data_IF_875107608734
#
_entry.id   IF_875107608734
#
_cell.length_a   1.000
_cell.length_b   1.000
_cell.length_c   1.000
_cell.angle_alpha   90.00
_cell.angle_beta   90.00
_cell.angle_gamma   90.00
#
_symmetry.space_group_name_H-M   'P 1'
#
loop_
_entity.id
_entity.type
_entity.pdbx_description
1 polymer ?
#
# COMPACT_ATOMS: atom_id res chain seq x y z
N UNK A 1 -44.60 -37.81 -7.00
CA UNK A 1 -45.48 -36.78 -5.74
C UNK A 1 -46.49 -36.08 -6.51
N UNK A 2 -47.91 -36.42 -7.02
CA UNK A 2 -49.08 -35.51 -7.12
C UNK A 2 -48.95 -34.24 -6.72
N UNK A 3 -49.05 -33.09 -6.96
CA UNK A 3 -48.60 -31.93 -6.23
C UNK A 3 -49.72 -31.75 -4.98
N UNK A 4 -49.80 -31.83 -3.67
CA UNK A 4 -50.60 -31.78 -2.86
C UNK A 4 -51.23 -30.13 -3.03
N UNK A 5 -52.52 -29.94 -3.82
CA UNK A 5 -53.56 -29.31 -3.86
C UNK A 5 -53.92 -28.63 -2.87
N UNK A 6 -53.53 -27.28 -2.64
CA UNK A 6 -53.81 -26.50 -1.32
C UNK A 6 -55.03 -26.88 -1.00
N UNK A 7 -55.51 -27.08 0.36
CA UNK A 7 -56.94 -27.16 1.19
C UNK A 7 -57.25 -26.55 1.21
N UNK A 8 -57.25 -25.03 1.32
CA UNK A 8 -57.54 -23.57 1.18
C UNK A 8 -58.15 -23.59 -0.07
N UNK A 9 -58.06 -23.82 -1.15
CA UNK A 9 -58.36 -23.98 -2.46
C UNK A 9 -59.39 -24.85 -2.86
N UNK A 10 -59.58 -25.66 -2.05
CA UNK A 10 -60.55 -26.83 -2.69
C UNK A 10 -62.24 -26.03 -2.05
N UNK A 11 -62.94 -26.50 -2.89
CA UNK A 11 -64.45 -26.06 -2.27
C UNK A 11 -65.41 -27.47 -2.02
N UNK A 12 -66.04 -27.72 -1.66
CA UNK A 12 -67.15 -28.78 -1.07
C UNK A 12 -67.58 -29.19 -2.34
N UNK A 13 -67.36 -31.03 -2.65
CA UNK A 13 -68.16 -31.44 -3.63
C UNK A 13 -69.76 -30.96 -3.50
N UNK A 14 -70.74 -30.80 -4.82
CA UNK A 14 -71.69 -31.18 -4.59
C UNK A 14 -72.44 -33.06 -4.38
N UNK A 15 -72.61 -32.43 -3.01
CA UNK A 15 -73.11 -33.78 -2.59
C UNK A 15 -74.40 -34.15 -2.95
N UNK A 16 -75.25 -33.77 -3.87
CA UNK A 16 -76.68 -33.88 -4.13
C UNK A 16 -76.88 -34.12 -5.38
N UNK A 17 -75.87 -34.12 -6.02
CA UNK A 17 -75.37 -34.23 -7.48
C UNK A 17 -75.67 -35.99 -7.80
N UNK A 18 -76.38 -35.92 -8.42
CA UNK A 18 -76.60 -37.59 -9.01
C UNK A 18 -75.08 -38.57 -8.70
N UNK A 19 -73.88 -38.32 -9.23
CA UNK A 19 -72.78 -38.85 -8.93
C UNK A 19 -72.03 -39.01 -7.64
N UNK A 20 -73.22 -38.71 -6.64
CA UNK A 20 -72.88 -39.41 -5.43
C UNK A 20 -73.75 -40.08 -4.90
N UNK A 21 -75.06 -40.44 -6.02
CA UNK A 21 -76.08 -41.20 -5.58
C UNK A 21 -76.27 -42.34 -4.88
N UNK A 22 -75.00 -43.10 -5.77
CA UNK A 22 -74.35 -44.60 -4.81
C UNK A 22 -73.86 -44.54 -3.70
N UNK A 23 -73.18 -43.65 -3.18
CA UNK A 23 -72.34 -43.44 -1.80
C UNK A 23 -73.75 -42.81 -0.86
N UNK A 24 -74.56 -41.93 -1.62
CA UNK A 24 -75.55 -41.62 -0.70
C UNK A 24 -77.00 -42.89 -0.11
N UNK A 25 -76.90 -43.54 -1.57
CA UNK A 25 -77.96 -45.27 -1.42
C UNK A 25 -77.24 -46.09 -0.30
N UNK A 26 -76.10 -46.04 0.04
CA UNK A 26 -75.51 -47.12 0.54
C UNK A 26 -75.66 -46.40 2.44
N UNK A 27 -75.76 -45.07 2.23
CA UNK A 27 -75.68 -44.79 3.88
C UNK A 27 -76.94 -44.78 4.03
N UNK A 28 -78.29 -44.23 3.12
CA UNK A 28 -79.22 -44.53 3.65
C UNK A 28 -79.83 -46.10 3.66
N UNK A 29 -79.25 -46.79 3.27
CA UNK A 29 -79.54 -48.52 3.54
C UNK A 29 -79.06 -49.28 4.62
N UNK A 30 -77.90 -48.51 5.44
CA UNK A 30 -77.27 -48.92 6.07
C UNK A 30 -77.77 -47.73 7.44
N UNK A 31 -77.96 -47.02 7.37
CA UNK A 31 -78.78 -46.05 8.43
C UNK A 31 -79.82 -45.58 9.03
N UNK A 32 -80.99 -46.13 7.56
CA UNK A 32 -82.18 -45.48 7.58
C UNK A 32 -82.61 -44.39 7.47
N UNK A 33 -82.06 -43.59 7.04
CA UNK A 33 -81.99 -41.99 7.21
C UNK A 33 -82.13 -41.59 5.38
N UNK A 34 -82.80 -40.36 5.61
CA UNK A 34 -83.02 -39.73 4.27
C UNK A 34 -81.69 -39.63 3.11
N UNK A 35 -82.32 -39.26 2.19
CA UNK A 35 -81.03 -38.98 0.79
C UNK A 35 -80.09 -37.99 1.09
N UNK A 36 -81.51 -36.72 1.91
CA UNK A 36 -80.85 -35.57 1.74
C UNK A 36 -80.15 -35.63 3.34
N UNK A 37 -80.36 -36.32 4.19
CA UNK A 37 -79.41 -36.47 5.45
C UNK A 37 -78.14 -37.02 5.17
N UNK A 38 -78.03 -37.94 4.54
CA UNK A 38 -77.41 -38.42 3.95
C UNK A 38 -76.14 -37.72 3.01
N UNK A 39 -76.83 -37.39 2.12
CA UNK A 39 -75.76 -36.00 1.84
C UNK A 39 -75.37 -34.80 2.44
N UNK A 40 -76.12 -34.49 3.31
CA UNK A 40 -75.54 -33.74 4.57
C UNK A 40 -74.34 -33.93 5.36
N UNK A 41 -74.36 -35.72 5.93
CA UNK A 41 -73.18 -36.23 6.66
C UNK A 41 -72.21 -36.59 5.90
N UNK A 42 -72.46 -36.71 4.48
CA UNK A 42 -71.26 -36.36 3.43
C UNK A 42 -70.12 -35.12 3.18
N UNK A 43 -71.14 -33.97 3.26
CA UNK A 43 -70.41 -32.81 3.49
C UNK A 43 -69.73 -32.28 4.63
N UNK A 44 -70.51 -33.05 6.14
CA UNK A 44 -70.54 -32.33 7.13
C UNK A 44 -68.52 -33.34 6.89
N UNK A 45 -68.69 -34.62 7.06
CA UNK A 45 -67.39 -35.45 7.20
C UNK A 45 -66.34 -34.20 6.17
N UNK A 46 -66.64 -34.27 5.22
CA UNK A 46 -65.53 -33.62 4.12
C UNK A 46 -65.02 -32.46 4.79
N UNK A 47 -66.16 -31.41 5.25
CA UNK A 47 -65.32 -30.55 6.14
C UNK A 47 -64.59 -30.57 7.18
N UNK A 48 -65.00 -31.93 7.66
CA UNK A 48 -64.26 -32.19 9.14
C UNK A 48 -62.55 -32.82 8.38
N UNK A 49 -62.73 -33.38 7.90
CA UNK A 49 -61.26 -33.49 7.28
C UNK A 49 -60.58 -32.34 6.25
N UNK A 50 -61.30 -31.41 5.87
CA UNK A 50 -61.16 -30.20 4.94
C UNK A 50 -60.21 -29.28 5.94
N UNK A 51 -60.54 -29.16 7.19
CA UNK A 51 -60.03 -28.57 8.63
C UNK A 51 -59.01 -29.25 8.98
N UNK A 52 -59.10 -30.64 9.02
CA UNK A 52 -57.78 -31.23 9.61
C UNK A 52 -56.30 -31.16 8.25
N UNK A 53 -57.10 -31.45 7.07
CA UNK A 53 -55.86 -30.70 5.91
C UNK A 53 -55.42 -29.78 5.37
N UNK A 54 -56.14 -28.64 5.66
CA UNK A 54 -55.75 -27.22 6.41
C UNK A 54 -55.00 -26.99 7.31
N UNK A 55 -55.00 -27.92 9.14
CA UNK A 55 -53.93 -27.67 9.73
C UNK A 55 -52.85 -28.32 9.33
N UNK A 56 -52.69 -29.49 9.04
CA UNK A 56 -51.56 -30.06 8.54
C UNK A 56 -50.92 -29.38 7.18
N UNK A 57 -51.66 -28.73 6.62
CA UNK A 57 -51.22 -27.81 5.65
C UNK A 57 -50.27 -26.31 6.33
N UNK A 58 -50.52 -25.62 6.63
CA UNK A 58 -50.54 -24.76 7.69
C UNK A 58 -49.09 -25.13 8.82
N UNK A 59 -49.21 -26.08 9.37
CA UNK A 59 -48.07 -26.38 10.11
C UNK A 59 -46.72 -26.46 9.34
N UNK A 60 -46.98 -27.68 7.63
CA UNK A 60 -45.70 -28.15 7.31
C UNK A 60 -45.30 -26.39 6.64
N UNK A 61 -46.02 -25.77 6.29
CA UNK A 61 -45.52 -24.61 5.76
C UNK A 61 -45.29 -23.58 6.73
N UNK A 62 -45.72 -23.20 7.80
CA UNK A 62 -44.90 -22.67 9.52
C UNK A 62 -43.47 -23.30 9.42
N UNK A 63 -43.85 -25.01 9.72
CA UNK A 63 -42.54 -25.56 9.90
C UNK A 63 -41.25 -25.03 8.57
N UNK A 64 -41.60 -25.23 7.32
CA UNK A 64 -41.06 -25.00 6.19
C UNK A 64 -40.22 -23.41 6.47
N UNK A 65 -41.01 -22.52 6.42
CA UNK A 65 -40.60 -21.22 6.83
C UNK A 65 -40.04 -20.87 8.11
N UNK A 66 -40.21 -21.41 8.49
CA UNK A 66 -38.72 -21.12 10.45
C UNK A 66 -37.89 -21.82 9.97
N UNK A 67 -37.73 -23.20 9.26
CA UNK A 67 -36.60 -23.48 8.83
C UNK A 67 -35.84 -22.86 8.06
N UNK A 68 -36.05 -22.15 6.55
CA UNK A 68 -36.35 -21.59 5.84
C UNK A 68 -35.19 -19.98 6.43
N UNK A 69 -35.98 -19.52 7.45
CA UNK A 69 -35.53 -18.53 8.11
C UNK A 69 -34.19 -18.77 9.31
N UNK A 70 -34.39 -20.13 9.62
CA UNK A 70 -32.78 -20.56 10.67
C UNK A 70 -31.89 -20.77 9.25
N UNK A 71 -31.88 -21.35 8.61
CA UNK A 71 -30.57 -21.53 7.68
C UNK A 71 -30.33 -20.08 6.68
N UNK A 72 -31.47 -18.83 6.93
CA UNK A 72 -30.65 -17.79 6.31
C UNK A 72 -29.98 -17.40 7.64
N UNK A 73 -30.39 -16.82 8.62
CA UNK A 73 -29.87 -16.46 9.69
C UNK A 73 -28.58 -17.11 10.34
N UNK A 74 -28.10 -18.63 10.19
CA UNK A 74 -27.17 -19.70 10.14
C UNK A 74 -26.35 -18.89 9.07
N UNK A 75 -26.82 -18.97 7.60
CA UNK A 75 -25.52 -18.66 6.77
C UNK A 75 -25.21 -16.52 7.05
N UNK A 76 -25.97 -15.76 7.24
CA UNK A 76 -25.67 -14.78 8.15
C UNK A 76 -24.08 -14.62 9.02
N UNK A 77 -24.65 -15.57 10.02
CA UNK A 77 -23.56 -15.59 11.12
C UNK A 77 -22.25 -16.40 10.45
N UNK A 78 -22.84 -17.33 9.90
CA UNK A 78 -21.28 -17.66 8.97
C UNK A 78 -20.44 -16.89 8.44
N UNK A 79 -21.33 -16.09 7.37
CA UNK A 79 -20.37 -14.69 6.64
C UNK A 79 -20.18 -13.84 7.48
N UNK A 80 -20.81 -13.41 8.77
CA UNK A 80 -19.77 -12.41 9.72
C UNK A 80 -18.96 -12.78 10.21
N UNK A 81 -18.61 -14.08 10.52
CA UNK A 81 -17.50 -15.00 11.46
C UNK A 81 -16.25 -14.85 10.18
N UNK A 82 -16.71 -15.49 8.90
CA UNK A 82 -15.65 -15.38 8.05
C UNK A 82 -15.47 -14.51 7.25
N UNK A 83 -16.20 -13.46 7.68
CA UNK A 83 -15.32 -11.76 7.37
C UNK A 83 -14.62 -11.50 8.69
N UNK A 84 -14.68 -11.61 9.66
CA UNK A 84 -14.37 -11.00 10.82
C UNK A 84 -12.80 -11.72 10.98
N UNK A 85 -12.79 -13.36 10.47
CA UNK A 85 -11.57 -14.10 10.31
C UNK A 85 -10.76 -13.89 9.20
N UNK A 86 -11.22 -13.52 8.52
CA UNK A 86 -10.28 -12.40 7.19
C UNK A 86 -10.12 -12.04 7.48
N UNK A 87 -10.18 -10.88 7.94
CA UNK A 87 -9.76 -9.16 8.71
C UNK A 87 -8.49 -9.39 9.47
N UNK A 88 -9.12 -10.36 10.90
CA UNK A 88 -8.00 -10.89 11.75
C UNK A 88 -6.57 -11.45 11.37
N UNK A 89 -6.97 -12.25 9.91
CA UNK A 89 -5.82 -12.59 9.31
C UNK A 89 -5.15 -11.73 8.57
N UNK A 90 -5.64 -10.68 7.63
CA UNK A 90 -4.83 -9.64 7.23
C UNK A 90 -4.35 -8.51 7.85
N UNK A 91 -5.29 -8.84 9.01
CA UNK A 91 -4.12 -7.71 10.02
C UNK A 91 -3.00 -7.93 10.70
N UNK A 92 -3.07 -9.21 10.71
CA UNK A 92 -2.17 -10.01 11.00
C UNK A 92 -0.74 -10.11 10.15
N UNK A 93 -1.09 -10.42 9.16
CA UNK A 93 -0.61 -10.80 7.45
C UNK A 93 0.11 -9.34 7.51
N UNK A 94 -0.24 -7.87 7.73
CA UNK A 94 0.06 -6.78 8.12
C UNK A 94 0.93 -6.32 8.81
N UNK A 95 1.03 -6.57 10.34
CA UNK A 95 1.69 -6.45 11.30
C UNK A 95 3.25 -7.61 10.66
N UNK A 96 3.37 -8.25 10.64
CA UNK A 96 3.98 -9.43 10.38
C UNK A 96 4.83 -9.01 8.86
N UNK A 97 4.25 -8.06 8.22
CA UNK A 97 4.88 -7.87 6.79
C UNK A 97 5.78 -6.13 7.33
N UNK A 98 5.08 -5.70 8.16
CA UNK A 98 5.60 -4.57 8.94
C UNK A 98 6.75 -4.61 9.45
N UNK A 99 6.64 -5.67 10.57
CA UNK A 99 7.80 -6.30 10.95
C UNK A 99 9.10 -6.34 10.52
N UNK A 100 8.85 -7.54 8.96
CA UNK A 100 9.55 -8.09 8.25
C UNK A 100 10.17 -6.95 7.81
N UNK A 101 9.82 -5.97 6.75
CA UNK A 101 10.34 -5.06 6.39
C UNK A 101 10.36 -3.50 7.08
N UNK A 102 10.55 -3.50 8.36
CA UNK A 102 10.39 -2.65 8.93
C UNK A 102 11.24 -0.93 8.01
N UNK A 103 12.06 -1.32 6.86
CA UNK A 103 12.57 0.41 6.69
C UNK A 103 11.85 0.39 5.98
N UNK A 104 10.84 -0.37 4.71
CA UNK A 104 9.67 -0.09 3.91
C UNK A 104 8.93 1.04 4.45
N UNK A 105 8.47 0.66 5.58
CA UNK A 105 7.48 0.96 6.83
C UNK A 105 7.95 2.12 7.19
N UNK A 106 9.02 2.69 7.11
CA UNK A 106 9.91 4.11 7.90
C UNK A 106 8.93 5.40 7.45
N UNK A 107 8.23 6.07 8.60
CA UNK A 107 7.76 7.24 8.19
C UNK A 107 8.94 8.19 7.17
N UNK A 108 8.51 8.57 6.31
CA UNK A 108 8.99 9.83 5.84
C UNK A 108 8.82 10.55 6.16
N UNK A 109 9.75 11.68 6.88
CA UNK A 109 9.86 12.76 7.19
C UNK A 109 9.30 13.74 5.89
N UNK A 110 8.40 14.13 6.65
CA UNK A 110 6.90 14.81 5.31
C UNK A 110 8.54 16.28 5.23
N UNK A 111 9.39 16.48 4.52
CA UNK A 111 10.16 17.63 4.52
C UNK A 111 10.24 17.18 2.83
N UNK A 112 9.78 18.84 2.38
CA UNK A 112 10.15 18.80 0.85
C UNK A 112 11.16 18.28 0.54
N UNK A 113 11.16 17.74 -0.86
CA UNK A 113 12.60 17.33 -1.59
C UNK A 113 13.36 18.58 -2.21
N UNK A 114 14.62 18.70 -1.28
CA UNK A 114 15.48 20.41 -1.53
C UNK A 114 15.27 21.10 -3.30
N UNK A 115 14.12 21.95 -2.89
CA UNK A 115 13.82 22.45 -4.35
C UNK A 115 14.83 22.79 -5.37
N UNK A 116 16.23 22.94 -4.52
CA UNK A 116 17.57 23.18 -5.35
C UNK A 116 18.84 22.07 -5.70
N UNK A 117 19.07 21.78 -6.41
CA UNK A 117 20.27 20.71 -6.60
C UNK A 117 21.52 21.17 -5.73
N UNK A 118 21.67 20.52 -4.41
CA UNK A 118 23.23 20.83 -3.63
C UNK A 118 24.13 20.90 -4.59
N UNK A 119 24.90 22.46 -4.46
CA UNK A 119 26.10 22.53 -5.37
C UNK A 119 27.32 21.79 -4.91
N UNK A 120 27.65 20.93 -5.03
CA UNK A 120 28.55 20.36 -4.45
C UNK A 120 30.16 20.30 -5.38
N UNK A 121 31.16 20.69 -4.33
CA UNK A 121 32.16 20.78 -5.01
C UNK A 121 32.81 18.88 -5.33
N UNK A 122 33.87 19.47 -6.80
CA UNK A 122 34.22 18.23 -7.77
C UNK A 122 34.61 16.93 -6.36
N UNK A 123 34.34 16.03 -7.26
CA UNK A 123 34.31 14.36 -6.70
C UNK A 123 35.75 14.51 -6.10
N UNK A 124 36.84 14.93 -7.22
CA UNK A 124 38.10 14.84 -6.79
C UNK A 124 38.14 15.61 -6.02
N UNK A 125 38.42 16.61 -5.52
CA UNK A 125 38.16 17.68 -4.00
C UNK A 125 37.95 16.75 -3.31
N UNK A 126 36.68 16.03 -3.14
CA UNK A 126 36.20 15.77 -2.44
C UNK A 126 37.25 14.43 -1.68
N UNK A 127 37.10 13.33 -2.47
CA UNK A 127 38.03 12.40 -2.60
C UNK A 127 39.65 12.57 -2.19
N UNK A 128 40.43 13.84 -2.01
CA UNK A 128 41.25 14.55 -1.77
C UNK A 128 41.74 14.79 -0.14
N UNK A 129 39.99 15.54 0.29
CA UNK A 129 39.72 15.86 1.63
C UNK A 129 39.39 14.86 2.53
N UNK A 130 39.17 13.82 1.81
CA UNK A 130 38.53 12.59 3.08
C UNK A 130 40.42 12.21 3.05
N UNK A 131 41.36 12.30 2.04
CA UNK A 131 42.13 11.83 2.25
C UNK A 131 43.21 12.58 3.31
N UNK A 132 43.05 13.90 3.51
CA UNK A 132 43.49 14.89 4.54
C UNK A 132 45.00 15.59 3.28
N UNK A 133 44.47 15.10 2.02
CA UNK A 133 45.56 15.78 1.09
C UNK A 133 45.76 17.49 0.79
N UNK A 134 46.64 17.77 0.65
CA UNK A 134 46.36 19.25 0.07
C UNK A 134 45.24 19.40 -1.50
N UNK A 135 44.62 20.52 -0.92
CA UNK A 135 43.78 20.74 -2.27
C UNK A 135 43.16 22.41 -2.62
N UNK A 136 43.82 22.49 -3.65
CA UNK A 136 43.72 23.95 -4.24
C UNK A 136 41.87 24.67 -3.36
N UNK A 137 41.75 25.97 -2.75
CA UNK A 137 40.99 26.81 -2.86
C UNK A 137 39.67 27.36 -3.40
N UNK A 138 40.60 27.07 -4.95
CA UNK A 138 39.67 27.16 -6.07
C UNK A 138 38.63 26.13 -6.18
N UNK A 139 38.54 25.23 -5.65
CA UNK A 139 37.53 23.79 -5.76
C UNK A 139 35.78 24.30 -5.40
N UNK A 140 36.48 25.61 -3.58
CA UNK A 140 35.46 25.77 -3.38
C UNK A 140 34.90 26.88 -3.36
N UNK A 141 35.52 27.73 -4.46
CA UNK A 141 34.85 29.13 -5.01
C UNK A 141 33.65 28.63 -5.82
N UNK A 142 33.07 29.77 -6.18
CA UNK A 142 31.71 29.80 -6.89
C UNK A 142 32.50 29.34 -8.33
N UNK A 143 33.13 29.91 -9.04
CA UNK A 143 33.94 29.38 -10.34
C UNK A 143 34.01 27.96 -10.45
N UNK A 144 35.08 27.48 -9.33
CA UNK A 144 35.49 25.94 -9.13
C UNK A 144 34.25 24.98 -8.58
N UNK A 145 32.72 25.34 -8.31
CA UNK A 145 31.48 24.72 -8.10
C UNK A 145 30.87 24.85 -9.50
N UNK A 146 30.67 25.77 -10.51
CA UNK A 146 30.15 25.81 -11.43
C UNK A 146 31.01 24.90 -12.35
N UNK A 147 32.18 24.84 -12.25
CA UNK A 147 33.07 24.20 -13.61
C UNK A 147 33.23 22.71 -12.95
N UNK A 148 32.66 22.55 -11.63
CA UNK A 148 32.86 21.02 -11.11
C UNK A 148 31.36 20.96 -11.65
N UNK A 149 30.51 21.38 -11.52
CA UNK A 149 29.29 21.26 -12.43
C UNK A 149 29.35 20.55 -13.68
N UNK A 150 30.15 21.90 -14.69
CA UNK A 150 29.96 21.75 -15.67
C UNK A 150 30.56 20.27 -16.64
N UNK A 151 31.37 19.90 -15.40
CA UNK A 151 32.19 18.38 -15.87
C UNK A 151 31.47 17.25 -15.32
N UNK A 152 30.55 17.72 -14.38
CA UNK A 152 29.89 15.91 -14.18
C UNK A 152 28.81 15.28 -14.88
N UNK A 153 28.01 16.43 -15.73
CA UNK A 153 27.43 16.39 -16.75
C UNK A 153 27.72 16.09 -18.07
N UNK A 154 29.07 15.69 -18.04
CA UNK A 154 30.17 15.43 -19.44
C UNK A 154 30.80 13.89 -19.23
N UNK A 155 30.90 13.26 -18.20
CA UNK A 155 31.74 12.05 -18.68
C UNK A 155 31.62 11.50 -17.53
N UNK A 156 31.93 10.18 -17.60
CA UNK A 156 31.42 9.01 -16.35
C UNK A 156 33.32 9.04 -15.78
N UNK A 157 33.06 9.38 -14.51
CA UNK A 157 34.42 9.91 -13.33
C UNK A 157 35.45 8.29 -12.95
N UNK A 158 34.42 7.42 -13.96
CA UNK A 158 36.05 6.18 -14.35
C UNK A 158 36.38 5.67 -14.96
N UNK A 159 36.43 7.40 -16.64
CA UNK A 159 37.40 7.18 -17.51
C UNK A 159 38.34 7.59 -17.13
N UNK A 160 39.56 7.15 -17.50
CA UNK A 160 41.14 7.55 -17.68
C UNK A 160 41.40 7.92 -19.25
N UNK A 161 42.24 9.20 -18.92
CA UNK A 161 43.47 9.43 -19.49
C UNK A 161 44.43 9.56 -19.74
N UNK A 162 44.97 8.69 -20.72
CA UNK A 162 46.40 8.87 -20.99
C UNK A 162 47.38 10.10 -21.16
N UNK A 163 47.75 10.80 -20.53
CA UNK A 163 48.70 11.77 -20.14
C UNK A 163 50.01 11.48 -20.73
N UNK A 164 50.69 12.36 -21.81
CA UNK A 164 52.24 12.52 -21.20
C UNK A 164 53.01 13.07 -20.20
N UNK A 165 53.60 12.62 -19.37
CA UNK A 165 54.68 13.32 -18.14
C UNK A 165 56.03 13.43 -18.44
N UNK A 166 56.04 15.02 -19.02
CA UNK A 166 57.33 15.52 -19.13
C UNK A 166 57.76 15.13 -20.86
N UNK A 167 58.76 15.44 -21.01
CA UNK A 167 59.50 15.12 -22.35
C UNK A 167 60.42 13.86 -22.54
N UNK A 168 60.41 12.95 -21.27
CA UNK A 168 60.99 11.53 -21.34
C UNK A 168 60.09 10.81 -21.86
N UNK A 169 58.80 11.02 -22.34
CA UNK A 169 58.05 9.71 -22.79
C UNK A 169 56.96 9.09 -21.87
N UNK A 170 57.50 9.32 -20.55
CA UNK A 170 56.59 8.57 -19.78
C UNK A 170 55.06 9.19 -19.65
N UNK A 171 53.99 8.16 -19.25
CA UNK A 171 52.28 8.06 -19.52
C UNK A 171 52.36 8.15 -18.46
N UNK A 172 50.94 9.19 -17.45
CA UNK A 172 50.26 8.88 -16.65
C UNK A 172 48.86 8.63 -16.99
N UNK A 173 48.31 7.91 -15.99
CA UNK A 173 46.84 7.57 -16.57
C UNK A 173 46.15 8.63 -15.27
N UNK A 174 45.29 9.65 -15.95
CA UNK A 174 44.63 10.35 -15.02
C UNK A 174 43.46 10.52 -15.73
N UNK A 175 42.38 10.55 -14.33
CA UNK A 175 40.61 10.99 -14.39
C UNK A 175 40.73 11.47 -15.67
N UNK A 176 39.69 11.70 -16.80
CA UNK A 176 39.30 12.49 -17.82
C UNK A 176 38.90 13.73 -16.63
N UNK A 177 37.86 13.70 -16.00
CA UNK A 177 37.82 15.01 -14.93
C UNK A 177 39.01 15.42 -14.29
N UNK A 178 39.97 15.01 -13.82
CA UNK A 178 41.19 15.66 -13.48
C UNK A 178 41.75 16.13 -14.62
N UNK A 179 42.12 15.80 -15.83
CA UNK A 179 42.83 16.11 -17.11
C UNK A 179 41.88 17.64 -17.35
N UNK A 180 40.41 17.83 -17.50
CA UNK A 180 39.96 18.43 -18.11
C UNK A 180 39.80 19.69 -17.00
N UNK A 181 39.92 19.68 -16.14
CA UNK A 181 40.22 21.20 -15.00
C UNK A 181 41.37 21.27 -14.94
N UNK A 182 42.40 20.58 -14.77
CA UNK A 182 44.12 21.13 -14.74
C UNK A 182 44.50 22.90 -15.62
N UNK A 183 43.31 23.26 -16.36
CA UNK A 183 44.15 24.14 -17.23
C UNK A 183 43.33 25.51 -16.76
N UNK A 184 42.80 25.16 -15.53
CA UNK A 184 41.97 26.48 -15.53
C UNK A 184 41.70 26.11 -13.56
N UNK A 185 42.98 25.75 -12.74
CA UNK A 185 42.75 26.10 -11.52
C UNK A 185 43.63 27.23 -11.38
N UNK A 186 43.02 27.92 -10.16
CA UNK A 186 43.72 29.52 -10.18
C UNK A 186 44.72 28.96 -8.53
N UNK A 187 45.71 29.05 -8.43
CA UNK A 187 46.63 28.39 -7.26
C UNK A 187 45.70 29.48 -6.31
N UNK A 188 46.16 29.02 -4.59
CA UNK A 188 45.80 29.96 -3.65
C UNK A 188 46.16 31.11 -3.43
N UNK A 189 47.31 31.52 -4.23
CA UNK A 189 48.67 32.83 -4.55
C UNK A 189 47.42 33.74 -5.25
N UNK A 190 47.13 33.30 -5.94
CA UNK A 190 45.99 33.79 -7.48
C UNK A 190 44.99 34.52 -6.86
N UNK A 191 43.78 33.79 -5.64
CA UNK A 191 42.62 34.02 -5.19
C UNK A 191 42.63 35.73 -4.42
N UNK A 192 41.51 36.18 -4.96
CA UNK A 192 41.35 37.45 -4.36
C UNK A 192 40.67 37.23 -3.37
N UNK A 193 40.77 38.22 -2.09
CA UNK A 193 40.29 37.99 -0.57
C UNK A 193 38.61 37.83 -0.69
N UNK A 194 38.13 37.87 -1.95
CA UNK A 194 36.68 37.40 -1.99
C UNK A 194 36.59 36.30 -2.04
N UNK A 195 37.03 35.63 -2.90
CA UNK A 195 37.16 34.27 -3.21
C UNK A 195 38.08 33.23 -1.75
N UNK A 196 38.77 33.94 -1.00
CA UNK A 196 39.07 32.97 -0.10
C UNK A 196 38.27 33.11 0.83
N UNK A 197 37.69 34.18 1.35
CA UNK A 197 36.35 34.09 1.77
C UNK A 197 35.42 33.49 2.02
N UNK A 198 35.03 33.41 0.61
CA UNK A 198 33.29 32.07 -0.11
C UNK A 198 34.12 30.97 0.20
N UNK A 199 35.63 30.47 -0.40
CA UNK A 199 35.81 29.34 -0.55
C UNK A 199 36.37 28.80 0.97
N UNK A 200 36.82 29.63 2.23
CA UNK A 200 37.13 28.46 3.45
C UNK A 200 35.95 28.69 3.93
N UNK A 201 34.53 28.79 3.91
CA UNK A 201 33.24 28.86 4.46
C UNK A 201 32.57 27.27 4.21
N UNK A 202 32.58 27.15 2.51
CA UNK A 202 32.76 25.46 2.16
C UNK A 202 33.64 24.76 2.79
N UNK A 203 34.82 24.92 2.33
CA UNK A 203 35.69 24.14 2.50
C UNK A 203 35.47 23.57 4.07
N UNK A 204 35.34 24.31 5.29
CA UNK A 204 35.21 23.94 6.31
C UNK A 204 33.89 23.29 6.47
N UNK A 205 33.02 23.36 5.59
CA UNK A 205 31.70 22.37 5.96
C UNK A 205 31.85 21.06 4.98
N UNK A 206 32.92 20.81 4.17
CA UNK A 206 33.13 19.73 3.24
C UNK A 206 33.76 19.01 4.02
N UNK A 207 35.13 19.61 4.96
CA UNK A 207 35.49 18.73 6.19
C UNK A 207 35.19 18.18 7.21
N UNK A 208 33.56 18.83 7.82
CA UNK A 208 32.68 18.57 8.86
C UNK A 208 31.85 17.52 7.78
N UNK A 209 31.53 17.32 7.03
CA UNK A 209 31.19 15.82 5.85
C UNK A 209 31.59 14.86 5.96
N UNK A 210 32.83 15.13 5.21
CA UNK A 210 33.81 14.32 5.75
C UNK A 210 34.31 13.86 6.63
N UNK A 211 33.56 14.25 7.97
CA UNK A 211 34.02 13.65 9.45
C UNK A 211 35.30 13.68 10.01
N UNK A 212 36.35 14.94 9.63
CA UNK A 212 37.47 15.44 10.09
C UNK A 212 37.61 15.59 11.69
N UNK A 213 38.39 15.57 12.15
CA UNK A 213 38.21 15.45 13.81
C UNK A 213 38.09 16.94 14.30
N UNK A 214 37.29 17.24 15.41
CA UNK A 214 36.46 18.72 15.29
C UNK A 214 37.61 19.78 15.90
N UNK A 215 38.21 19.02 16.29
CA UNK A 215 39.95 19.88 16.56
C UNK A 215 40.45 20.27 15.14
N UNK A 216 41.05 19.10 14.31
CA UNK A 216 41.36 19.93 13.04
C UNK A 216 40.03 21.12 12.32
N UNK A 217 39.09 20.99 12.89
CA UNK A 217 38.41 21.95 11.76
C UNK A 217 38.46 23.03 12.73
N UNK A 218 38.49 23.27 13.92
CA UNK A 218 38.44 23.73 14.52
C UNK A 218 39.94 24.92 14.80
N UNK A 219 41.22 24.01 14.56
CA UNK A 219 42.07 24.44 14.20
C UNK A 219 41.80 25.24 12.52
N UNK A 220 41.36 25.13 11.46
CA UNK A 220 41.11 24.90 10.37
C UNK A 220 40.68 26.59 10.46
N UNK A 221 39.42 26.26 11.36
CA UNK A 221 39.09 27.66 11.30
C UNK A 221 39.53 28.88 11.90
N UNK A 222 40.27 28.81 12.85
CA UNK A 222 40.75 29.71 13.71
C UNK A 222 41.57 30.37 12.99
N UNK A 223 43.00 29.11 11.62
CA UNK A 223 43.76 29.65 10.81
C UNK A 223 43.07 30.84 10.52
N UNK A 224 41.71 30.70 9.95
CA UNK A 224 41.21 31.66 8.77
C UNK A 224 40.93 32.70 9.20
N UNK A 225 40.23 32.82 10.62
CA UNK A 225 39.65 33.61 11.37
C UNK A 225 40.93 34.98 11.47
N UNK A 226 42.17 34.05 11.96
CA UNK A 226 43.45 34.82 12.36
C UNK A 226 44.03 35.59 11.04
N UNK A 227 43.68 34.72 9.72
CA UNK A 227 44.41 35.24 8.32
C UNK A 227 43.70 36.57 7.83
N UNK A 228 42.42 36.27 8.20
CA UNK A 228 41.52 37.82 8.25
C UNK A 228 41.51 38.67 8.29
N UNK A 229 41.77 38.82 10.36
CA UNK A 229 41.87 39.65 10.79
C UNK A 229 43.05 40.18 11.17
N UNK A 230 44.27 39.94 10.34
CA UNK A 230 45.85 40.47 9.96
C UNK A 230 45.72 41.85 9.39
N UNK A 231 46.27 42.68 10.30
CA UNK A 231 46.21 44.07 9.92
C UNK A 231 47.51 44.01 8.78
N UNK A 232 47.25 44.55 7.47
CA UNK A 232 48.45 44.36 6.29
C UNK A 232 49.59 45.27 6.73
#
# INVERSE_FOLDING_TARGET
MHPHQNPHDVHPPDFHSDKYAPSRQNLVNTFHITQEVAAQQLLDLWRAQNVLDRQEWDDEHEHVAAQELQRREQARQEREEAEHRQQEEEDEARKEERKKHRTKFLPFADVPPPLTIPITPSPLALRKLQKGEYIPLYFFTNKGLADAQSVSHSVDDEAYAVRPEGEDGLHAFVSIAAAKIKPHIIVDQDLTWSQIDEATHRMLQAMKEAHWPADRVDAMFQFWMNLASHEW
#
